data_IF_413547777082
#
_entry.id   IF_413547777082
#
_cell.length_a   1.000
_cell.length_b   1.000
_cell.length_c   1.000
_cell.angle_alpha   90.00
_cell.angle_beta   90.00
_cell.angle_gamma   90.00
#
_symmetry.space_group_name_H-M   'P 1'
#
loop_
_entity.id
_entity.type
_entity.pdbx_description
1 polymer ?
#
# COMPACT_ATOMS: atom_id res chain seq x y z
N UNK A 1 11.40 5.69 -11.76
CA UNK A 1 10.25 5.45 -11.88
C UNK A 1 9.16 6.63 -12.53
N UNK A 2 8.61 6.87 -13.22
CA UNK A 2 7.93 8.12 -13.43
C UNK A 2 5.96 7.63 -13.09
N UNK A 3 6.01 8.73 -12.25
CA UNK A 3 4.22 9.07 -12.01
C UNK A 3 3.16 9.25 -13.20
N UNK A 4 2.64 8.55 -13.45
CA UNK A 4 1.38 9.18 -15.02
C UNK A 4 0.08 8.56 -14.63
N UNK A 5 -0.92 9.88 -14.78
CA UNK A 5 -2.17 9.53 -14.25
C UNK A 5 -2.51 9.37 -15.70
N UNK A 6 -3.85 8.35 -16.17
CA UNK A 6 -4.53 8.59 -17.54
C UNK A 6 -5.05 9.86 -17.66
N UNK A 7 -5.60 10.05 -18.83
CA UNK A 7 -6.14 11.16 -19.66
C UNK A 7 -6.97 11.44 -19.10
N UNK A 8 -8.39 10.36 -18.21
CA UNK A 8 -9.35 10.35 -17.75
C UNK A 8 -8.74 10.91 -16.36
N UNK A 9 -8.21 10.39 -15.45
CA UNK A 9 -7.52 10.86 -14.01
C UNK A 9 -6.88 12.11 -14.12
N UNK A 10 -5.76 12.61 -14.94
CA UNK A 10 -5.42 14.21 -15.12
C UNK A 10 -6.77 15.06 -15.15
N UNK A 11 -7.55 14.68 -16.14
CA UNK A 11 -9.05 15.55 -16.16
C UNK A 11 -9.58 15.65 -15.11
N UNK A 12 -9.59 14.65 -13.90
CA UNK A 12 -10.40 14.91 -12.38
C UNK A 12 -9.68 15.33 -11.78
N UNK A 13 -8.06 15.16 -11.83
CA UNK A 13 -7.20 15.64 -10.71
C UNK A 13 -7.47 17.19 -10.96
N UNK A 14 -6.85 18.07 -12.47
CA UNK A 14 -7.27 18.94 -12.26
C UNK A 14 -8.47 19.93 -11.56
N UNK A 15 -9.44 19.26 -11.73
CA UNK A 15 -10.77 19.95 -11.89
C UNK A 15 -11.12 19.91 -10.43
N UNK A 16 -10.33 18.67 -9.98
CA UNK A 16 -10.60 18.76 -8.18
C UNK A 16 -9.69 19.78 -7.87
N UNK A 17 -8.57 20.34 -8.69
CA UNK A 17 -7.57 20.89 -7.56
C UNK A 17 -8.84 22.20 -8.16
N UNK A 18 -9.38 22.80 -9.03
CA UNK A 18 -9.58 24.06 -9.14
C UNK A 18 -10.78 24.34 -7.93
N UNK A 19 -11.47 22.97 -7.86
CA UNK A 19 -12.47 23.20 -7.05
C UNK A 19 -11.74 23.52 -5.84
N UNK A 20 -10.88 22.81 -5.57
CA UNK A 20 -10.32 23.04 -3.58
C UNK A 20 -9.93 24.50 -3.74
N UNK A 21 -9.33 25.20 -4.78
CA UNK A 21 -8.97 26.62 -4.87
C UNK A 21 -10.58 27.58 -4.69
N UNK A 22 -11.45 27.20 -5.61
CA UNK A 22 -12.76 27.83 -5.26
C UNK A 22 -13.06 27.86 -4.02
N UNK A 23 -13.35 26.70 -3.03
CA UNK A 23 -13.93 26.80 -2.03
C UNK A 23 -12.83 27.27 -1.04
N UNK A 24 -11.57 27.53 -1.08
CA UNK A 24 -10.75 27.37 0.10
C UNK A 24 -9.33 28.78 -0.41
N UNK A 25 -9.62 28.92 -1.27
CA UNK A 25 -8.67 30.19 -1.78
C UNK A 25 -9.02 31.49 -1.99
N UNK A 26 -8.66 32.82 -1.67
CA UNK A 26 -9.61 33.94 -1.92
C UNK A 26 -9.48 33.92 -3.74
N UNK A 27 -8.70 33.53 -4.95
CA UNK A 27 -8.37 33.79 -5.69
C UNK A 27 -8.71 32.06 -6.72
N UNK A 28 -9.48 32.02 -8.24
CA UNK A 28 -9.60 30.81 -8.49
C UNK A 28 -7.92 30.52 -9.12
N UNK A 29 -7.99 29.32 -9.67
CA UNK A 29 -6.46 28.99 -10.02
C UNK A 29 -7.52 28.31 -11.73
N UNK A 30 -6.61 28.89 -12.57
CA UNK A 30 -7.25 28.55 -14.23
C UNK A 30 -6.42 27.13 -14.16
N UNK A 31 -7.21 26.63 -15.66
CA UNK A 31 -6.82 25.07 -15.77
C UNK A 31 -5.39 24.89 -16.28
N UNK A 32 -4.26 26.04 -16.87
CA UNK A 32 -3.10 25.49 -17.22
C UNK A 32 -2.48 25.58 -15.92
N UNK A 33 -2.65 26.64 -15.08
CA UNK A 33 -1.64 26.70 -13.61
C UNK A 33 -2.05 25.25 -13.06
N UNK A 34 -3.15 25.25 -13.00
CA UNK A 34 -3.86 23.97 -12.16
C UNK A 34 -3.52 22.45 -12.62
N UNK A 35 -3.09 22.61 -13.58
CA UNK A 35 -2.01 21.77 -14.55
C UNK A 35 -0.78 21.36 -14.25
N UNK A 36 -0.07 22.63 -14.31
CA UNK A 36 1.07 22.45 -13.66
C UNK A 36 1.51 22.69 -12.17
N UNK A 37 0.49 23.01 -11.39
CA UNK A 37 0.70 22.28 -10.39
C UNK A 37 0.50 20.53 -9.68
N UNK A 38 -0.27 20.24 -11.01
CA UNK A 38 -0.62 18.65 -10.70
C UNK A 38 0.80 18.02 -10.81
N UNK A 39 1.20 18.68 -12.34
CA UNK A 39 2.69 17.77 -13.25
C UNK A 39 3.54 17.75 -12.02
N UNK A 40 3.89 19.25 -10.97
CA UNK A 40 4.66 19.49 -9.97
C UNK A 40 4.78 18.29 -8.71
N UNK A 41 3.43 18.17 -8.29
CA UNK A 41 3.25 17.42 -7.32
C UNK A 41 3.36 16.10 -7.85
N UNK A 42 3.19 15.55 -8.57
CA UNK A 42 3.33 14.03 -9.64
C UNK A 42 5.01 14.02 -9.13
N UNK A 43 5.39 15.14 -9.75
CA UNK A 43 7.71 14.83 -9.78
C UNK A 43 7.61 14.87 -8.61
N UNK A 44 7.33 15.93 -7.48
CA UNK A 44 8.06 15.60 -6.39
C UNK A 44 7.30 15.62 -5.67
N UNK A 45 6.10 15.52 -4.87
CA UNK A 45 6.11 14.67 -4.03
C UNK A 45 5.20 13.05 -4.26
N UNK A 46 4.93 13.10 -6.01
CA UNK A 46 4.34 11.96 -5.97
C UNK A 46 5.32 10.29 -5.34
N UNK A 47 6.51 10.41 -5.95
CA UNK A 47 7.38 9.45 -5.53
C UNK A 47 7.23 8.83 -3.79
N UNK A 48 7.49 10.03 -3.03
CA UNK A 48 7.67 9.85 -1.59
C UNK A 48 5.85 8.76 -1.15
N UNK A 49 4.74 9.65 -1.50
CA UNK A 49 3.52 8.99 -1.80
C UNK A 49 3.55 7.19 -2.44
N UNK A 50 4.15 7.00 -3.42
CA UNK A 50 4.15 5.29 -3.66
C UNK A 50 5.14 4.77 -3.22
N UNK A 51 6.14 5.44 -2.75
CA UNK A 51 7.14 4.58 -2.00
C UNK A 51 6.03 4.27 -0.20
N UNK A 52 5.47 5.32 0.28
CA UNK A 52 4.67 4.59 1.29
C UNK A 52 4.02 3.51 1.21
N UNK A 53 2.78 3.50 -0.25
CA UNK A 53 2.29 2.82 -0.49
C UNK A 53 2.85 1.21 -0.54
N UNK A 54 3.95 1.15 -1.15
CA UNK A 54 4.94 0.32 -1.58
C UNK A 54 5.00 -0.35 -0.55
N UNK A 55 5.25 0.31 0.74
CA UNK A 55 5.83 0.01 2.10
C UNK A 55 4.59 -0.87 2.74
N UNK A 56 3.39 -0.27 2.61
CA UNK A 56 2.03 -0.91 3.50
C UNK A 56 2.38 -2.27 2.25
N UNK A 57 2.01 -2.39 1.02
CA UNK A 57 1.73 -3.32 0.46
C UNK A 57 3.24 -4.65 1.28
N UNK A 58 4.09 -4.44 0.60
CA UNK A 58 5.46 -5.43 1.41
C UNK A 58 4.74 -5.44 3.03
N UNK A 59 4.24 -4.82 3.85
CA UNK A 59 3.81 -5.27 4.83
C UNK A 59 2.73 -6.22 5.15
N UNK A 60 1.89 -5.90 3.86
CA UNK A 60 0.98 -7.00 4.03
C UNK A 60 1.25 -8.50 3.83
N UNK A 61 2.18 -8.59 2.89
CA UNK A 61 2.75 -9.43 2.09
C UNK A 61 3.71 -10.81 3.08
N UNK A 62 3.89 -9.61 3.98
CA UNK A 62 5.22 -10.31 4.59
C UNK A 62 3.90 -11.18 5.50
N UNK A 63 3.00 -10.37 6.12
CA UNK A 63 1.98 -10.78 6.96
C UNK A 63 1.05 -12.44 6.50
N UNK A 64 0.82 -12.20 5.03
CA UNK A 64 0.64 -13.43 3.82
C UNK A 64 1.65 -14.33 4.55
N UNK A 65 2.93 -14.32 4.17
CA UNK A 65 3.86 -15.47 4.20
C UNK A 65 3.77 -15.98 5.16
N UNK A 66 3.76 -15.46 6.39
CA UNK A 66 3.89 -15.97 7.74
C UNK A 66 2.43 -16.54 8.19
N UNK A 67 1.33 -16.19 7.86
CA UNK A 67 0.41 -17.05 7.52
C UNK A 67 0.26 -18.24 7.00
N UNK A 68 1.26 -18.70 5.46
CA UNK A 68 0.99 -19.41 4.83
C UNK A 68 2.04 -20.68 5.92
N UNK A 69 3.26 -19.89 6.54
CA UNK A 69 4.11 -20.98 7.78
C UNK A 69 2.27 -21.75 8.47
N UNK A 70 1.64 -20.70 9.02
CA UNK A 70 0.76 -21.49 10.20
C UNK A 70 -0.04 -22.65 9.22
N UNK A 71 -0.56 -22.35 7.96
CA UNK A 71 -1.23 -23.63 7.08
C UNK A 71 -0.77 -24.73 6.44
N UNK A 72 0.28 -24.48 6.25
CA UNK A 72 1.38 -25.57 5.58
C UNK A 72 1.96 -26.19 6.19
N UNK A 73 2.61 -25.47 7.63
CA UNK A 73 3.59 -26.19 8.55
C UNK A 73 3.25 -27.76 8.99
N UNK A 74 4.28 -28.64 9.17
CA UNK A 74 3.95 -29.72 9.49
C UNK A 74 5.04 -30.11 10.66
N UNK A 75 4.29 -30.59 11.70
CA UNK A 75 4.99 -31.14 12.77
C UNK A 75 5.82 -32.32 12.44
N UNK A 76 7.34 -31.93 13.07
CA UNK A 76 8.21 -32.65 12.92
C UNK A 76 8.46 -34.23 13.50
N UNK A 77 8.78 -34.44 13.27
CA UNK A 77 9.10 -35.84 14.29
C UNK A 77 8.12 -36.45 15.35
N UNK A 78 6.65 -36.89 14.74
CA UNK A 78 5.59 -36.82 15.18
C UNK A 78 5.53 -38.42 15.43
N UNK A 79 6.32 -39.64 14.58
CA UNK A 79 6.32 -40.82 14.86
C UNK A 79 6.41 -41.20 16.15
N UNK A 80 7.22 -41.33 17.13
CA UNK A 80 7.62 -41.98 18.24
C UNK A 80 6.17 -40.81 19.09
N UNK A 81 6.25 -40.28 19.21
CA UNK A 81 5.04 -39.44 19.67
C UNK A 81 3.63 -40.52 20.32
N UNK A 82 3.44 -40.87 19.05
CA UNK A 82 1.90 -41.67 19.13
C UNK A 82 2.15 -43.05 20.12
N UNK A 83 3.30 -43.63 20.34
CA UNK A 83 3.42 -44.51 21.35
C UNK A 83 3.76 -44.10 22.77
N UNK A 84 3.95 -42.61 22.96
CA UNK A 84 4.13 -42.24 24.21
C UNK A 84 3.01 -42.06 25.35
N UNK A 85 3.17 -42.87 26.33
CA UNK A 85 2.03 -42.61 26.95
C UNK A 85 1.77 -41.36 27.94
N UNK A 86 0.45 -40.17 27.53
CA UNK A 86 0.59 -38.93 28.24
C UNK A 86 0.89 -38.59 29.56
N UNK A 87 1.48 -37.86 30.04
CA UNK A 87 1.64 -37.60 31.16
C UNK A 87 2.45 -38.63 32.12
N UNK A 88 2.83 -39.59 31.35
CA UNK A 88 4.03 -40.87 31.87
C UNK A 88 5.25 -40.61 31.63
N UNK A 89 6.26 -40.67 32.33
CA UNK A 89 7.43 -40.52 31.57
C UNK A 89 8.01 -39.54 31.71
N UNK A 90 7.23 -38.55 31.78
CA UNK A 90 7.27 -37.18 31.39
C UNK A 90 8.05 -36.94 32.60
N UNK A 91 8.89 -36.87 32.50
CA UNK A 91 9.07 -36.60 34.24
C UNK A 91 10.28 -35.94 34.30
#
# INVERSE_FOLDING_TARGET
MTIELSKEARTQAIASIERYFRENMEEPIGNIAAGGLLGFFLEEIGPAIYNCAVLDVQERLQARVSELDLEVHEDEFQYWRKYEKPGKGRK
#
